data_IF_503807838146
#
_entry.id   IF_503807838146
#
_cell.length_a   1.000
_cell.length_b   1.000
_cell.length_c   1.000
_cell.angle_alpha   90.00
_cell.angle_beta   90.00
_cell.angle_gamma   90.00
#
_symmetry.space_group_name_H-M   'P 1'
#
loop_
_entity.id
_entity.type
_entity.pdbx_description
1 polymer ?
#
# COMPACT_ATOMS: atom_id res chain seq x y z
N UNK A 1 29.80 -2.31 -1.34
CA UNK A 1 28.94 -2.37 -2.47
C UNK A 1 27.96 -1.31 -3.70
N UNK A 2 28.53 -0.41 -3.27
CA UNK A 2 27.38 1.01 -3.66
C UNK A 2 27.66 1.00 -5.42
N UNK A 3 27.05 1.76 -6.17
CA UNK A 3 26.87 2.00 -7.70
C UNK A 3 26.75 0.51 -8.41
N UNK A 4 25.86 -0.46 -8.30
CA UNK A 4 25.94 -1.46 -8.62
C UNK A 4 24.51 -1.97 -9.77
N UNK A 5 23.68 -1.61 -9.37
CA UNK A 5 22.58 -1.33 -10.24
C UNK A 5 21.76 -0.29 -10.97
N UNK A 6 21.45 -0.93 -12.07
CA UNK A 6 20.69 0.34 -12.92
C UNK A 6 19.40 0.51 -12.82
N UNK A 7 18.70 -0.76 -12.38
CA UNK A 7 17.00 -0.59 -12.00
C UNK A 7 17.24 -0.90 -10.38
N UNK A 8 16.29 -0.49 -9.39
CA UNK A 8 15.79 -1.23 -8.22
C UNK A 8 14.20 -0.86 -8.25
N UNK A 9 13.34 -2.03 -8.48
CA UNK A 9 12.44 -1.94 -8.65
C UNK A 9 11.62 -2.45 -7.23
N UNK A 10 11.09 -1.89 -6.44
CA UNK A 10 10.38 -2.02 -5.18
C UNK A 10 8.64 -2.16 -5.75
N UNK A 11 7.77 -3.34 -5.22
CA UNK A 11 6.59 -3.36 -5.51
C UNK A 11 5.58 -4.02 -4.21
N UNK A 12 4.48 -3.07 -3.74
CA UNK A 12 3.80 -3.81 -2.72
C UNK A 12 4.39 -4.17 -1.13
N UNK A 13 5.47 -3.51 -0.27
CA UNK A 13 5.84 -3.71 0.56
C UNK A 13 5.63 -2.58 1.55
N UNK A 14 4.44 -2.04 1.37
CA UNK A 14 3.30 -1.80 2.66
C UNK A 14 3.25 -2.95 3.64
N UNK A 15 2.69 -2.67 4.70
CA UNK A 15 2.94 -3.57 5.63
C UNK A 15 4.18 -4.33 6.00
N UNK A 16 5.31 -4.34 5.48
CA UNK A 16 6.32 -4.70 5.39
C UNK A 16 7.47 -3.98 5.72
N UNK A 17 7.50 -2.97 5.40
CA UNK A 17 8.54 -2.07 6.05
C UNK A 17 7.70 -0.88 6.95
N UNK A 18 8.79 -0.76 7.75
CA UNK A 18 8.83 0.77 8.82
C UNK A 18 9.62 1.33 8.72
N UNK A 19 10.52 1.74 8.04
CA UNK A 19 11.69 2.67 7.64
C UNK A 19 11.82 2.88 6.55
N UNK A 20 11.03 3.63 5.62
CA UNK A 20 10.68 3.90 4.08
C UNK A 20 11.47 5.25 4.20
N UNK A 21 12.54 6.31 4.79
CA UNK A 21 13.34 7.22 4.46
C UNK A 21 14.81 6.19 4.55
N UNK A 22 15.05 5.06 5.87
CA UNK A 22 15.90 4.21 5.44
C UNK A 22 16.35 3.66 4.44
N UNK A 23 14.95 2.86 4.24
CA UNK A 23 15.21 1.99 2.66
C UNK A 23 15.49 2.92 1.73
N UNK A 24 14.67 3.93 1.34
CA UNK A 24 14.46 4.75 0.05
C UNK A 24 16.50 5.20 -0.07
N UNK A 25 17.44 5.70 0.99
CA UNK A 25 18.43 5.98 1.00
C UNK A 25 19.55 5.15 0.73
N UNK A 26 19.16 3.40 1.19
CA UNK A 26 19.62 2.31 1.07
C UNK A 26 19.73 2.13 -0.52
N UNK A 27 18.95 2.20 -1.32
CA UNK A 27 18.30 1.97 -2.43
C UNK A 27 19.47 3.13 -3.36
N UNK A 28 18.57 3.97 -2.77
CA UNK A 28 19.60 5.44 -4.09
C UNK A 28 20.83 4.89 -4.01
N UNK A 29 21.65 4.37 -2.54
CA UNK A 29 23.23 4.47 -2.70
C UNK A 29 23.67 3.28 -3.02
N UNK A 30 22.96 2.30 -3.76
CA UNK A 30 23.29 0.84 -4.36
C UNK A 30 22.94 0.76 -5.75
N UNK A 31 22.46 2.08 -6.59
CA UNK A 31 22.33 2.47 -8.27
C UNK A 31 23.52 2.82 -8.40
N UNK A 32 23.88 2.83 -9.71
CA UNK A 32 25.01 3.16 -10.27
C UNK A 32 24.99 4.57 -10.82
N UNK A 33 26.28 5.49 -10.32
CA UNK A 33 25.94 7.16 -10.46
C UNK A 33 25.10 7.49 -12.06
N UNK A 34 24.40 8.45 -11.47
CA UNK A 34 23.77 9.65 -13.09
C UNK A 34 23.06 8.41 -13.97
N UNK A 35 23.25 7.43 -13.76
CA UNK A 35 22.00 6.65 -15.00
C UNK A 35 21.17 5.45 -13.88
N UNK A 36 21.23 5.20 -12.60
CA UNK A 36 20.39 4.25 -12.17
C UNK A 36 18.99 5.01 -11.72
N UNK A 37 18.39 3.94 -11.51
CA UNK A 37 16.57 4.16 -11.17
C UNK A 37 16.12 3.63 -10.61
N UNK A 38 14.92 3.90 -9.77
CA UNK A 38 13.87 3.21 -8.16
C UNK A 38 12.95 3.82 -8.92
N UNK A 39 12.45 2.40 -8.98
CA UNK A 39 10.79 2.38 -9.04
C UNK A 39 10.19 1.33 -7.88
N UNK A 40 9.08 2.64 -7.49
CA UNK A 40 8.46 1.99 -6.25
C UNK A 40 6.95 2.25 -6.58
N UNK A 41 6.16 1.11 -6.80
CA UNK A 41 4.50 0.59 -7.08
C UNK A 41 4.21 0.25 -5.73
N UNK A 42 3.79 0.89 -5.23
CA UNK A 42 2.77 0.89 -3.74
C UNK A 42 1.56 1.48 -3.39
N UNK A 43 0.60 0.89 -2.86
CA UNK A 43 -0.63 2.10 -2.75
C UNK A 43 -0.87 2.13 -1.02
N UNK A 44 -1.77 3.40 -1.20
CA UNK A 44 -2.39 3.52 0.35
C UNK A 44 -3.95 3.19 0.66
N UNK A 45 -3.69 3.01 1.27
CA UNK A 45 -4.73 2.35 2.26
C UNK A 45 -5.97 2.43 2.40
N UNK A 46 -6.75 3.21 1.21
CA UNK A 46 -7.64 4.48 1.27
C UNK A 46 -8.29 3.65 0.34
N UNK A 47 -9.92 3.29 0.21
CA UNK A 47 -10.43 3.80 -0.92
C UNK A 47 -11.86 5.10 -0.85
N UNK A 48 -12.07 4.97 -2.00
CA UNK A 48 -13.09 5.90 -2.74
C UNK A 48 -14.47 5.67 -3.30
N UNK A 49 -15.20 6.44 -3.64
CA UNK A 49 -16.13 6.71 -4.19
C UNK A 49 -16.12 6.77 -5.80
N UNK A 50 -17.04 6.64 -6.47
CA UNK A 50 -17.35 6.97 -8.13
C UNK A 50 -16.97 8.27 -8.31
N UNK A 51 -17.18 8.80 -7.03
CA UNK A 51 -17.12 10.76 -7.13
C UNK A 51 -15.58 10.68 -6.23
N UNK A 52 -14.79 9.86 -6.40
CA UNK A 52 -13.67 10.02 -5.90
C UNK A 52 -13.40 10.65 -4.02
N UNK A 53 -14.82 10.55 -3.53
CA UNK A 53 -14.52 10.69 -1.86
C UNK A 53 -14.42 9.39 -1.27
N UNK A 54 -12.95 9.93 -0.21
CA UNK A 54 -12.67 8.86 0.98
C UNK A 54 -14.09 8.57 1.86
N UNK A 55 -14.09 6.94 1.18
CA UNK A 55 -14.87 6.13 2.10
C UNK A 55 -14.27 5.14 3.16
N UNK A 56 -12.98 4.71 3.03
CA UNK A 56 -12.66 4.17 4.46
C UNK A 56 -12.62 4.49 5.62
N UNK A 57 -12.50 5.88 5.36
CA UNK A 57 -12.72 6.24 7.19
C UNK A 57 -13.69 6.34 8.09
N UNK A 58 -14.65 5.75 7.25
CA UNK A 58 -16.30 4.87 8.13
C UNK A 58 -16.22 3.95 8.87
N UNK A 59 -14.88 2.93 8.06
CA UNK A 59 -15.29 1.50 8.26
C UNK A 59 -14.31 1.45 9.40
N UNK A 60 -14.54 0.83 10.79
CA UNK A 60 -14.05 0.36 12.02
C UNK A 60 -12.94 -0.22 11.66
N UNK A 61 -12.70 -1.43 10.88
CA UNK A 61 -11.83 -2.18 10.93
C UNK A 61 -10.79 -1.16 10.11
N UNK A 62 -10.58 -0.15 9.16
CA UNK A 62 -9.62 0.00 8.57
C UNK A 62 -9.13 0.77 9.85
N UNK A 63 -9.65 1.75 10.46
CA UNK A 63 -9.65 2.47 11.62
C UNK A 63 -8.76 1.76 12.57
N UNK A 64 -8.85 0.50 12.98
CA UNK A 64 -8.43 -0.69 14.00
C UNK A 64 -7.03 -0.48 13.54
N UNK A 65 -7.23 -1.30 11.99
CA UNK A 65 -5.89 -1.39 11.18
C UNK A 65 -4.52 -0.51 11.08
N UNK A 66 -5.40 0.26 10.96
CA UNK A 66 -4.79 1.76 10.77
C UNK A 66 -3.73 2.07 12.68
N UNK A 67 -4.35 2.29 13.20
CA UNK A 67 -3.87 2.48 14.60
C UNK A 67 -2.60 0.94 15.08
N UNK A 68 -3.26 0.01 14.66
CA UNK A 68 -2.28 -1.28 15.08
C UNK A 68 -0.92 -1.14 14.07
N UNK A 69 -1.31 -0.25 12.71
CA UNK A 69 0.23 -0.37 11.72
C UNK A 69 0.91 0.80 12.39
N UNK A 70 0.59 2.07 12.68
CA UNK A 70 1.11 3.28 13.57
C UNK A 70 1.80 2.74 14.47
N UNK A 71 1.61 1.69 15.43
CA UNK A 71 1.91 1.43 16.88
C UNK A 71 3.41 0.55 16.29
N UNK A 72 2.97 -0.07 14.98
CA UNK A 72 4.64 -0.64 14.28
C UNK A 72 4.85 0.38 14.23
N UNK A 73 5.27 1.34 13.50
CA UNK A 73 6.24 2.20 12.57
C UNK A 73 5.57 1.58 11.26
N UNK A 74 4.64 1.09 10.73
CA UNK A 74 4.22 0.81 9.42
C UNK A 74 3.48 2.32 9.32
N UNK A 75 3.82 2.39 7.74
CA UNK A 75 3.12 4.00 7.00
C UNK A 75 1.98 3.25 5.90
N UNK A 76 0.63 3.62 6.77
CA UNK A 76 -0.64 2.90 6.00
C UNK A 76 -0.64 3.95 4.11
N UNK A 77 0.31 4.91 4.31
CA UNK A 77 -0.31 5.88 3.17
C UNK A 77 1.52 6.15 2.13
N UNK A 78 2.17 5.01 2.35
CA UNK A 78 3.34 4.65 1.86
C UNK A 78 3.45 4.98 -0.04
N UNK A 79 2.35 4.92 -0.02
CA UNK A 79 2.42 4.90 -1.67
C UNK A 79 2.47 6.23 -2.32
N UNK A 80 1.40 7.35 -1.45
CA UNK A 80 1.33 8.84 -1.94
C UNK A 80 2.96 9.43 -1.22
N UNK A 81 3.46 8.70 -0.31
CA UNK A 81 4.49 9.29 0.30
C UNK A 81 5.46 9.07 -0.61
N UNK A 82 5.87 8.08 -1.02
CA UNK A 82 7.31 7.15 -1.80
C UNK A 82 7.82 8.63 -3.10
N UNK A 83 7.04 9.04 -3.26
CA UNK A 83 7.81 10.45 -3.55
C UNK A 83 8.17 11.55 -3.20
N UNK A 84 7.92 11.64 -2.17
CA UNK A 84 8.49 12.73 -1.13
C UNK A 84 10.19 12.41 -0.53
N UNK A 85 10.17 10.72 0.10
CA UNK A 85 11.17 10.35 0.53
C UNK A 85 11.99 10.20 -0.59
N UNK A 86 11.91 9.48 -1.81
CA UNK A 86 12.67 9.82 -2.95
C UNK A 86 13.51 11.23 -3.32
N UNK A 87 12.93 12.13 -3.78
CA UNK A 87 13.46 13.81 -3.42
C UNK A 87 14.37 14.16 -2.23
N UNK A 88 13.70 14.07 -1.17
CA UNK A 88 14.71 13.70 0.29
C UNK A 88 15.65 12.82 0.39
N UNK A 89 16.14 11.64 -0.22
CA UNK A 89 17.35 11.01 -0.93
C UNK A 89 17.74 11.15 -1.96
N UNK A 90 17.39 12.81 -2.34
CA UNK A 90 18.51 13.37 -3.66
C UNK A 90 18.15 12.74 -5.05
N UNK A 91 17.39 12.11 -5.10
CA UNK A 91 16.81 11.44 -6.47
C UNK A 91 16.30 12.52 -7.30
N UNK A 92 16.93 12.43 -8.38
CA UNK A 92 16.12 13.29 -9.48
C UNK A 92 15.35 13.09 -10.14
N UNK A 93 14.49 13.78 -10.89
CA UNK A 93 13.09 13.42 -12.10
C UNK A 93 12.20 12.94 -11.42
N UNK A 94 11.80 12.40 -10.38
CA UNK A 94 10.82 11.93 -9.43
C UNK A 94 9.28 11.86 -9.67
N UNK A 95 8.70 11.23 -10.84
CA UNK A 95 7.43 11.10 -10.83
C UNK A 95 6.78 10.39 -10.35
N UNK A 96 5.21 10.84 -9.96
CA UNK A 96 4.39 10.09 -9.11
C UNK A 96 3.09 9.82 -10.30
N UNK A 97 2.65 8.80 -10.38
CA UNK A 97 1.57 8.59 -10.89
C UNK A 97 0.59 6.87 -10.51
N UNK A 98 -1.04 7.63 -10.20
CA UNK A 98 -1.52 6.82 -9.72
C UNK A 98 -2.09 6.09 -10.56
N UNK A 99 -3.05 4.92 -10.02
CA UNK A 99 -3.35 3.74 -10.90
C UNK A 99 -4.91 3.29 -10.14
N UNK A 100 -5.72 3.85 -11.44
CA UNK A 100 -7.40 3.05 -10.94
C UNK A 100 -7.33 1.24 -10.42
N UNK A 101 -7.80 1.27 -9.42
CA UNK A 101 -7.51 -0.37 -9.28
C UNK A 101 -9.04 -0.30 -8.48
N UNK A 102 -10.50 -1.23 -9.16
CA UNK A 102 -11.34 -1.18 -9.18
C UNK A 102 -11.40 -2.54 -8.07
N UNK A 103 -12.44 -2.20 -7.07
CA UNK A 103 -13.07 -3.16 -5.81
C UNK A 103 -14.19 -3.66 -6.22
N UNK A 104 -14.66 -4.33 -7.42
CA UNK A 104 -15.65 -5.08 -7.86
C UNK A 104 -15.67 -4.50 -9.32
N UNK A 105 -16.36 -5.77 -10.07
CA UNK A 105 -16.41 -5.55 -11.89
C UNK A 105 -17.55 -4.81 -12.13
N UNK A 106 -18.79 -5.06 -11.37
CA UNK A 106 -20.25 -4.83 -11.73
C UNK A 106 -20.42 -2.93 -12.52
N UNK A 107 -19.73 -2.24 -11.82
CA UNK A 107 -19.87 -0.60 -12.59
C UNK A 107 -18.74 -0.46 -13.13
N UNK A 108 -17.77 -1.58 -14.08
CA UNK A 108 -16.50 -1.51 -15.01
C UNK A 108 -16.69 -1.41 -16.43
N UNK A 109 -16.85 -0.68 -16.97
CA UNK A 109 -17.42 -0.72 -18.56
C UNK A 109 -16.05 -1.72 -19.27
N UNK A 110 -15.07 -1.04 -18.84
CA UNK A 110 -13.94 -2.26 -20.17
C UNK A 110 -14.40 -3.88 -19.47
N UNK A 111 -14.50 -4.42 -20.16
CA UNK A 111 -14.62 -6.17 -19.94
C UNK A 111 -12.81 -6.53 -18.94
N UNK A 112 -11.67 -5.74 -19.47
CA UNK A 112 -10.80 -6.36 -18.44
C UNK A 112 -10.42 -5.60 -17.51
N UNK A 113 -11.87 -4.46 -17.27
CA UNK A 113 -11.12 -4.11 -15.98
C UNK A 113 -12.83 -4.29 -15.00
N UNK A 114 -13.86 -5.15 -15.19
CA UNK A 114 -14.66 -6.14 -15.08
C UNK A 114 -13.50 -7.18 -14.55
N UNK A 115 -13.64 -8.26 -15.43
CA UNK A 115 -12.87 -9.41 -14.63
C UNK A 115 -11.81 -8.42 -13.42
N UNK A 116 -11.18 -7.45 -13.89
CA UNK A 116 -10.12 -7.04 -12.79
C UNK A 116 -10.40 -7.07 -11.11
N UNK A 117 -11.76 -6.27 -11.54
CA UNK A 117 -12.19 -5.89 -10.36
C UNK A 117 -13.02 -6.92 -9.56
N UNK A 118 -13.69 -8.13 -10.51
CA UNK A 118 -14.18 -9.30 -9.33
C UNK A 118 -13.04 -10.23 -8.89
N UNK A 119 -12.28 -10.22 -9.49
CA UNK A 119 -10.79 -10.92 -9.02
C UNK A 119 -10.25 -9.74 -7.66
N UNK A 120 -10.59 -8.66 -7.83
CA UNK A 120 -9.90 -8.00 -6.36
C UNK A 120 -11.12 -8.17 -5.74
N UNK A 121 -12.43 -8.00 -5.81
CA UNK A 121 -13.07 -7.98 -4.76
C UNK A 121 -13.51 -9.75 -4.20
N UNK A 122 -12.74 -10.91 -4.52
CA UNK A 122 -12.68 -12.05 -4.55
C UNK A 122 -11.69 -12.32 -3.54
N UNK A 123 -10.55 -11.81 -4.18
CA UNK A 123 -9.48 -12.12 -3.41
C UNK A 123 -8.39 -10.98 -2.38
N UNK A 124 -9.07 -9.66 -2.75
CA UNK A 124 -8.39 -8.87 -1.48
C UNK A 124 -8.81 -8.93 -0.06
N UNK A 125 -10.50 -9.39 0.14
CA UNK A 125 -10.92 -9.65 1.59
C UNK A 125 -10.08 -11.10 2.57
N UNK A 126 -9.32 -11.80 1.40
CA UNK A 126 -8.75 -13.00 2.14
C UNK A 126 -7.24 -12.63 2.50
N UNK A 127 -6.92 -11.28 2.28
CA UNK A 127 -5.67 -10.78 2.24
C UNK A 127 -5.57 -9.97 3.49
N UNK A 128 -6.84 -9.24 3.44
CA UNK A 128 -7.14 -8.00 4.15
C UNK A 128 -7.20 -9.43 5.44
N UNK A 129 -7.75 -10.17 5.99
CA UNK A 129 -7.73 -11.44 6.87
C UNK A 129 -6.26 -11.39 7.08
N UNK A 130 -5.14 -11.87 6.47
CA UNK A 130 -4.18 -12.45 6.66
C UNK A 130 -3.50 -10.89 7.52
N UNK A 131 -3.53 -9.96 6.99
CA UNK A 131 -2.50 -8.81 7.37
C UNK A 131 -3.50 -8.68 8.59
N UNK A 132 -4.61 -7.92 8.62
CA UNK A 132 -5.43 -7.48 9.93
C UNK A 132 -4.78 -8.93 10.67
N UNK A 133 -4.98 -9.71 11.03
CA UNK A 133 -4.58 -11.02 11.82
C UNK A 133 -3.13 -10.55 12.38
N UNK A 134 -2.22 -10.29 11.63
CA UNK A 134 -0.97 -10.68 11.61
C UNK A 134 -0.75 -8.88 12.38
N UNK A 135 -1.32 -8.27 11.53
CA UNK A 135 -1.06 -6.50 12.51
C UNK A 135 -1.59 -6.29 13.75
N UNK A 136 -2.40 -6.75 13.52
CA UNK A 136 -3.35 -6.89 15.16
C UNK A 136 -3.01 -8.15 16.51
N UNK A 137 -1.90 -9.01 15.91
CA UNK A 137 -1.89 -9.91 17.00
C UNK A 137 -1.39 -9.10 18.34
N UNK A 138 -0.70 -8.31 17.99
CA UNK A 138 -0.26 -7.45 19.52
C UNK A 138 -1.30 -7.00 20.48
N UNK A 139 -2.50 -6.54 19.54
CA UNK A 139 -3.23 -6.17 20.25
C UNK A 139 -4.19 -7.30 21.54
N UNK A 140 -4.01 -8.24 20.94
CA UNK A 140 -4.85 -9.55 21.60
C UNK A 140 -6.34 -9.51 21.49
N UNK A 141 -6.53 -8.64 20.33
CA UNK A 141 -8.01 -9.08 19.63
C UNK A 141 -8.30 -10.47 19.33
N UNK A 142 -9.68 -10.90 19.85
CA UNK A 142 -9.87 -12.46 19.17
C UNK A 142 -10.56 -12.22 17.92
N UNK A 143 -10.56 -13.60 17.05
CA UNK A 143 -10.82 -13.84 15.73
C UNK A 143 -12.28 -13.46 15.77
N UNK A 144 -12.74 -14.01 16.59
CA UNK A 144 -14.59 -13.16 16.68
C UNK A 144 -14.36 -11.68 16.74
N UNK A 145 -13.87 -10.99 17.18
CA UNK A 145 -13.84 -9.46 17.39
C UNK A 145 -13.30 -9.12 15.72
N UNK A 146 -12.60 -9.52 15.33
CA UNK A 146 -12.02 -9.22 13.75
C UNK A 146 -13.40 -9.44 12.52
N UNK A 147 -13.56 -10.80 13.26
CA UNK A 147 -15.23 -11.07 12.11
C UNK A 147 -16.24 -10.25 12.51
N UNK A 148 -16.51 -10.40 13.61
CA UNK A 148 -17.90 -9.35 14.05
C UNK A 148 -17.66 -8.18 13.48
N UNK A 149 -16.96 -7.55 13.18
CA UNK A 149 -16.66 -5.65 12.57
C UNK A 149 -15.98 -6.51 11.14
N UNK A 150 -16.37 -7.08 10.61
CA UNK A 150 -16.83 -7.44 8.92
C UNK A 150 -17.74 -7.17 8.52
N UNK A 151 -18.78 -7.69 9.33
CA UNK A 151 -20.15 -7.58 8.31
C UNK A 151 -21.21 -6.64 8.75
N UNK A 152 -20.19 -5.30 8.89
CA UNK A 152 -20.65 -4.01 8.60
C UNK A 152 -20.79 -3.32 7.20
N UNK A 153 -20.37 -4.12 6.60
CA UNK A 153 -20.40 -3.64 4.91
C UNK A 153 -21.66 -2.60 4.72
#
# INVERSE_FOLDING_TARGET
MEGRFDLINSRLLLYGMSDWPRYIRTVTCLLKPSTGRVEIHDLDWVWYDSSNNIISDKWEWVKVLREAAEERGLDVNCGSRAAGWMKDAGLVNVKAVEYYCPFGGEWEGPEEMKAFGEYVASEMPRMFTHVISKVTERKGYSKEQIEARRAQR
#
